data_IF_400118484389
#
_entry.id   IF_400118484389
#
_cell.length_a   1.000
_cell.length_b   1.000
_cell.length_c   1.000
_cell.angle_alpha   90.00
_cell.angle_beta   90.00
_cell.angle_gamma   90.00
#
_symmetry.space_group_name_H-M   'P 1'
#
loop_
_entity.id
_entity.type
_entity.pdbx_description
1 polymer ?
#
# COMPACT_ATOMS: atom_id res chain seq x y z
N UNK A 1 -15.27 4.13 9.96
CA UNK A 1 -15.54 3.64 8.64
C UNK A 1 -14.37 4.93 8.05
N UNK A 2 -15.65 5.79 8.37
CA UNK A 2 -14.62 7.37 7.20
C UNK A 2 -13.74 7.84 7.89
N UNK A 3 -13.78 7.43 9.14
CA UNK A 3 -12.39 8.03 9.76
C UNK A 3 -11.06 7.61 9.43
N UNK A 4 -11.36 6.25 9.40
CA UNK A 4 -10.48 5.09 8.69
C UNK A 4 -9.62 5.70 7.15
N UNK A 5 -10.48 5.88 6.68
CA UNK A 5 -10.64 6.16 5.26
C UNK A 5 -9.98 7.46 4.74
N UNK A 6 -10.25 7.93 5.84
CA UNK A 6 -9.43 9.71 5.87
C UNK A 6 -7.96 9.83 6.26
N UNK A 7 -7.79 8.64 7.14
CA UNK A 7 -6.36 8.61 7.91
C UNK A 7 -5.51 7.88 7.09
N UNK A 8 -6.08 6.87 6.06
CA UNK A 8 -5.52 6.37 5.01
C UNK A 8 -4.58 7.37 3.73
N UNK A 9 -5.96 8.12 3.44
CA UNK A 9 -5.71 9.36 2.57
C UNK A 9 -4.49 10.24 3.32
N UNK A 10 -4.66 10.82 4.56
CA UNK A 10 -3.36 11.30 4.79
C UNK A 10 -2.35 11.46 5.30
N UNK A 11 -1.91 9.88 5.79
CA UNK A 11 -1.04 9.44 6.68
C UNK A 11 0.15 8.78 5.44
N UNK A 12 -0.74 8.47 4.17
CA UNK A 12 0.39 7.62 3.56
C UNK A 12 0.63 8.50 2.26
N UNK A 13 2.16 8.49 2.26
CA UNK A 13 2.58 9.35 1.30
C UNK A 13 1.94 9.92 -0.43
N UNK A 14 1.85 10.84 -1.07
CA UNK A 14 1.79 10.39 -2.46
C UNK A 14 2.15 9.62 -3.62
N UNK A 15 1.76 8.73 -4.24
CA UNK A 15 2.36 7.80 -4.55
C UNK A 15 2.89 7.92 -6.17
N UNK A 16 2.42 9.12 -6.69
CA UNK A 16 3.24 9.74 -8.16
C UNK A 16 4.76 9.33 -8.12
N UNK A 17 4.65 9.19 -9.12
CA UNK A 17 6.58 9.41 -9.69
C UNK A 17 6.66 11.27 -10.17
N UNK A 18 5.82 11.46 -10.84
CA UNK A 18 5.66 13.13 -10.78
C UNK A 18 4.92 13.89 -9.91
N UNK A 19 6.48 14.78 -9.43
CA UNK A 19 6.77 16.01 -8.00
C UNK A 19 5.24 16.96 -8.28
N UNK A 20 4.71 17.32 -9.87
CA UNK A 20 3.60 18.33 -9.75
C UNK A 20 2.14 17.42 -9.91
N UNK A 21 2.27 16.01 -9.58
CA UNK A 21 0.62 15.50 -9.50
C UNK A 21 0.68 15.76 -8.21
N UNK A 22 1.68 15.16 -7.33
CA UNK A 22 1.67 15.17 -5.86
C UNK A 22 1.50 16.31 -5.20
N UNK A 23 1.68 17.76 -5.82
CA UNK A 23 2.00 19.35 -5.42
C UNK A 23 0.00 19.35 -5.38
N UNK A 24 -0.69 18.84 -6.71
CA UNK A 24 -1.86 18.52 -6.52
C UNK A 24 -2.98 17.98 -5.96
N UNK A 25 -2.55 16.86 -5.87
CA UNK A 25 -2.86 16.11 -4.34
C UNK A 25 -1.98 15.35 -4.20
N UNK A 26 -1.77 15.83 -2.70
CA UNK A 26 -0.71 15.50 -1.42
C UNK A 26 -1.26 14.35 -0.95
N UNK A 27 -2.04 14.02 -1.10
CA UNK A 27 -2.81 12.50 -0.14
C UNK A 27 -2.37 11.08 -1.13
N UNK A 28 -2.02 10.33 -0.10
CA UNK A 28 -1.89 9.05 -1.05
C UNK A 28 -3.37 8.18 -1.01
N UNK A 29 -2.84 6.61 -0.75
CA UNK A 29 -3.82 6.20 -1.11
C UNK A 29 -5.12 6.52 -0.71
N UNK A 30 -6.13 5.94 -1.97
CA UNK A 30 -7.76 6.11 -1.72
C UNK A 30 -8.90 5.10 -1.74
N UNK A 31 -9.17 4.49 -0.73
CA UNK A 31 -10.35 3.58 -0.61
C UNK A 31 -11.27 3.79 -0.73
N UNK A 32 -12.34 3.42 -1.37
CA UNK A 32 -13.52 3.26 -1.68
C UNK A 32 -14.26 2.00 -0.96
N UNK A 33 -15.95 2.07 -0.52
CA UNK A 33 -16.54 1.02 -0.11
C UNK A 33 -17.46 1.32 -0.83
N UNK A 34 -18.12 0.24 -1.81
CA UNK A 34 -19.12 0.00 -2.87
C UNK A 34 -20.10 -1.09 -1.97
N UNK A 35 -20.92 -0.88 -1.00
CA UNK A 35 -22.51 -2.06 -0.61
C UNK A 35 -23.44 -2.30 -1.79
N UNK A 36 -23.87 -2.97 -2.10
CA UNK A 36 -24.72 -3.48 -2.94
C UNK A 36 -26.13 -4.64 -2.22
N UNK A 37 -27.02 -4.43 -2.39
CA UNK A 37 -27.43 -5.43 -2.03
C UNK A 37 -27.65 -6.81 -2.95
N UNK A 38 -27.64 -6.93 -3.81
CA UNK A 38 -27.26 -8.40 -4.72
C UNK A 38 -26.74 -7.60 -6.34
N UNK A 39 -25.53 -8.28 -6.79
CA UNK A 39 -25.06 -8.18 -7.61
C UNK A 39 -25.75 -8.71 -9.09
N UNK A 40 -26.34 -7.52 -9.88
CA UNK A 40 -27.31 -8.70 -11.25
C UNK A 40 -26.29 -9.53 -11.93
N UNK A 41 -26.90 -10.42 -12.11
CA UNK A 41 -26.50 -11.65 -13.32
C UNK A 41 -27.70 -11.42 -14.72
N UNK A 42 -26.85 -11.38 -15.97
CA UNK A 42 -27.42 -11.08 -17.06
C UNK A 42 -27.85 -12.57 -17.64
N UNK A 43 -27.09 -13.39 -16.94
CA UNK A 43 -27.85 -14.82 -17.84
C UNK A 43 -29.02 -15.71 -16.27
N UNK A 44 -29.38 -14.65 -15.43
CA UNK A 44 -30.73 -15.08 -14.53
C UNK A 44 -30.17 -16.61 -14.27
N UNK A 45 -29.38 -17.20 -13.73
CA UNK A 45 -28.77 -18.53 -12.85
C UNK A 45 -29.58 -18.54 -11.72
N UNK A 46 -30.27 -19.21 -11.52
CA UNK A 46 -31.13 -19.75 -10.41
C UNK A 46 -29.59 -20.43 -9.38
N UNK A 47 -29.31 -20.00 -8.29
CA UNK A 47 -28.32 -20.40 -7.44
C UNK A 47 -27.04 -20.43 -8.47
N UNK A 48 -26.67 -19.37 -8.08
CA UNK A 48 -25.35 -19.20 -8.55
C UNK A 48 -24.25 -20.28 -7.82
N UNK A 49 -22.97 -20.31 -8.08
CA UNK A 49 -22.19 -21.02 -7.58
C UNK A 49 -21.76 -20.00 -6.82
N UNK A 50 -20.71 -20.39 -5.88
CA UNK A 50 -19.86 -19.42 -4.85
C UNK A 50 -18.64 -18.50 -5.92
N UNK A 51 -18.27 -19.36 -6.97
CA UNK A 51 -16.92 -19.23 -7.87
C UNK A 51 -18.00 -17.86 -9.07
N UNK A 52 -19.28 -18.46 -9.70
CA UNK A 52 -19.67 -17.95 -10.30
C UNK A 52 -20.00 -15.90 -9.41
N UNK A 53 -20.68 -16.10 -8.14
CA UNK A 53 -20.66 -14.37 -7.62
C UNK A 53 -19.13 -14.00 -7.61
N UNK A 54 -18.44 -14.86 -6.89
CA UNK A 54 -16.94 -14.02 -7.33
C UNK A 54 -16.67 -13.65 -8.37
N UNK A 55 -17.10 -14.40 -9.61
CA UNK A 55 -16.18 -13.70 -10.90
C UNK A 55 -17.64 -12.45 -11.37
N UNK A 56 -18.70 -12.49 -10.81
CA UNK A 56 -19.47 -11.03 -11.03
C UNK A 56 -19.22 -10.09 -10.74
N UNK A 57 -19.13 -10.21 -9.22
CA UNK A 57 -17.86 -9.18 -8.09
C UNK A 57 -16.87 -8.58 -8.55
N UNK A 58 -16.12 -8.90 -8.67
CA UNK A 58 -14.66 -9.23 -9.88
C UNK A 58 -14.95 -8.31 -10.62
N UNK A 59 -15.73 -8.67 -11.81
CA UNK A 59 -16.00 -8.07 -13.06
C UNK A 59 -16.64 -6.54 -12.98
N UNK A 60 -17.54 -6.38 -12.00
CA UNK A 60 -18.51 -5.25 -11.20
C UNK A 60 -17.63 -4.54 -10.51
N UNK A 61 -16.56 -4.94 -9.69
CA UNK A 61 -15.88 -4.24 -8.63
C UNK A 61 -14.70 -3.40 -10.28
N UNK A 62 -14.14 -4.47 -10.65
CA UNK A 62 -12.92 -3.40 -12.12
C UNK A 62 -13.79 -2.58 -12.55
N UNK A 63 -14.93 -2.96 -13.32
CA UNK A 63 -15.90 -1.74 -14.00
C UNK A 63 -16.12 -0.43 -12.82
N UNK A 64 -16.17 -0.32 -11.95
CA UNK A 64 -16.46 0.49 -11.00
C UNK A 64 -15.44 1.34 -10.75
N UNK A 65 -14.13 0.70 -10.32
CA UNK A 65 -13.20 1.26 -10.28
C UNK A 65 -12.59 1.89 -10.77
N UNK A 66 -12.68 1.41 -12.33
CA UNK A 66 -12.34 2.50 -13.41
C UNK A 66 -13.39 3.25 -13.84
N UNK A 67 -14.24 2.89 -14.15
CA UNK A 67 -14.86 4.37 -14.12
C UNK A 67 -15.31 5.60 -13.03
N UNK A 68 -14.92 5.22 -12.09
CA UNK A 68 -15.16 6.15 -10.51
C UNK A 68 -13.83 7.08 -10.93
N UNK A 69 -12.41 6.15 -10.97
CA UNK A 69 -11.27 6.72 -11.38
C UNK A 69 -10.69 7.83 -9.92
N UNK A 70 -11.10 7.52 -8.64
CA UNK A 70 -10.65 8.02 -7.56
C UNK A 70 -9.44 8.14 -7.13
N UNK A 71 -8.64 7.26 -7.92
CA UNK A 71 -6.86 7.43 -7.71
C UNK A 71 -6.31 8.46 -8.76
N UNK A 72 -4.97 8.87 -8.31
CA UNK A 72 -4.50 9.90 -8.99
C UNK A 72 -3.49 9.22 -10.53
N UNK A 73 -3.02 8.10 -9.12
CA UNK A 73 -2.04 7.22 -9.71
C UNK A 73 -1.37 5.79 -9.54
N UNK A 74 -2.95 5.27 -9.63
CA UNK A 74 -3.14 3.83 -9.33
C UNK A 74 -3.45 3.42 -8.15
N UNK A 75 -3.15 4.82 -7.27
CA UNK A 75 -3.35 4.30 -5.81
C UNK A 75 -4.49 3.93 -5.09
N UNK A 76 -5.73 4.09 -5.99
CA UNK A 76 -7.16 3.70 -5.84
C UNK A 76 -7.24 1.94 -5.28
N UNK A 77 -8.10 1.97 -4.97
CA UNK A 77 -8.67 0.73 -3.98
C UNK A 77 -10.17 0.83 -3.49
N UNK A 78 -11.02 -0.13 -4.62
CA UNK A 78 -12.33 -0.34 -4.13
C UNK A 78 -12.88 -1.59 -3.70
N UNK A 79 -13.31 -1.91 -2.78
CA UNK A 79 -14.03 -2.95 -1.70
C UNK A 79 -15.22 -2.79 -1.80
N UNK A 80 -15.89 -4.01 -2.88
CA UNK A 80 -17.03 -4.34 -3.36
C UNK A 80 -17.83 -4.73 -2.64
N UNK A 81 -18.63 -5.05 -1.46
CA UNK A 81 -19.88 -5.80 -1.06
C UNK A 81 -21.33 -6.39 -1.53
N UNK A 82 -21.45 -7.33 -1.75
CA UNK A 82 -22.84 -7.99 -2.26
C UNK A 82 -23.28 -8.65 -0.61
N UNK A 83 -24.16 -7.72 -0.17
CA UNK A 83 -24.80 -8.53 1.45
C UNK A 83 -25.92 -9.47 0.78
N UNK A 84 -26.41 -10.03 -0.05
CA UNK A 84 -27.34 -11.12 -0.68
C UNK A 84 -26.31 -12.07 -1.32
N UNK A 85 -25.67 -12.16 -1.77
CA UNK A 85 -24.51 -13.11 -2.44
C UNK A 85 -23.35 -13.34 -1.19
N UNK A 86 -23.35 -12.73 -0.54
CA UNK A 86 -22.48 -13.09 0.51
C UNK A 86 -21.27 -12.97 0.37
N UNK A 87 -21.29 -12.17 -0.70
CA UNK A 87 -19.43 -12.01 -1.57
C UNK A 87 -19.23 -10.77 -1.41
N UNK A 88 -17.58 -10.65 -0.82
CA UNK A 88 -16.60 -9.25 -1.09
C UNK A 88 -15.43 -9.78 -2.04
N UNK A 89 -15.37 -8.27 -2.45
CA UNK A 89 -14.17 -8.36 -3.77
C UNK A 89 -13.58 -7.17 -3.66
N UNK A 90 -12.14 -7.33 -3.77
CA UNK A 90 -11.17 -5.77 -4.00
C UNK A 90 -10.56 -5.79 -4.83
N UNK A 91 -10.36 -4.55 -5.60
CA UNK A 91 -10.05 -4.11 -6.94
C UNK A 91 -9.26 -3.15 -6.95
N UNK A 92 -7.99 -3.39 -7.07
CA UNK A 92 -6.67 -2.27 -7.12
C UNK A 92 -6.19 -1.93 -8.10
N UNK A 93 -6.06 -0.54 -7.90
CA UNK A 93 -4.97 0.28 -9.15
C UNK A 93 -3.98 -0.27 -9.27
N UNK A 94 -3.09 0.08 -9.99
CA UNK A 94 -2.06 -0.75 -10.29
C UNK A 94 -0.41 -0.48 -9.72
N UNK A 95 -0.64 0.65 -8.58
CA UNK A 95 0.01 1.20 -7.28
C UNK A 95 -0.32 0.48 -6.49
N UNK A 96 -1.86 0.33 -6.02
CA UNK A 96 -2.26 -0.02 -4.79
C UNK A 96 -1.22 -1.74 -4.81
N UNK A 97 -1.85 -2.48 -6.16
CA UNK A 97 -1.41 -4.00 -6.13
C UNK A 97 -0.10 -3.78 -5.73
N UNK A 98 0.74 -3.47 -5.42
CA UNK A 98 2.46 -2.90 -5.14
C UNK A 98 2.65 -3.28 -3.74
N UNK A 99 1.67 -2.93 -3.18
CA UNK A 99 1.48 -3.09 -1.92
C UNK A 99 0.33 -4.23 -0.72
N UNK A 100 -1.12 -3.72 -1.73
CA UNK A 100 -1.75 -5.07 -1.39
C UNK A 100 -1.58 -6.18 -2.53
N UNK A 101 -0.64 -7.41 -1.93
CA UNK A 101 -0.18 -8.35 -2.29
C UNK A 101 -1.13 -9.45 -2.26
N UNK A 102 -1.70 -10.06 -2.95
CA UNK A 102 -2.36 -11.24 -3.35
C UNK A 102 -2.85 -12.09 -1.93
N UNK A 103 -1.73 -12.16 -1.27
CA UNK A 103 -1.40 -12.74 0.22
C UNK A 103 -1.74 -11.72 1.18
N UNK A 104 -1.55 -10.87 1.22
CA UNK A 104 -2.19 -9.77 1.98
C UNK A 104 -3.82 -9.67 1.94
N UNK A 105 -4.32 -9.97 0.68
CA UNK A 105 -6.28 -9.75 0.27
C UNK A 105 -6.60 -11.21 0.89
N UNK A 106 -6.01 -12.46 0.34
CA UNK A 106 -6.33 -13.50 0.87
C UNK A 106 -6.40 -13.96 2.07
N UNK A 107 -5.33 -13.54 3.01
CA UNK A 107 -5.38 -13.36 4.54
C UNK A 107 -5.98 -12.42 5.14
N UNK A 108 -6.65 -11.68 4.47
CA UNK A 108 -7.55 -10.69 5.03
C UNK A 108 -9.09 -11.59 4.73
N UNK A 109 -9.39 -12.02 3.53
CA UNK A 109 -10.42 -12.16 3.03
C UNK A 109 -11.12 -13.99 4.31
N UNK A 110 -9.69 -14.64 4.08
CA UNK A 110 -9.75 -15.72 5.29
C UNK A 110 -10.36 -15.43 6.78
N UNK A 111 -9.68 -13.84 7.14
CA UNK A 111 -9.53 -13.49 8.41
C UNK A 111 -11.25 -12.91 8.67
N UNK A 112 -12.05 -12.27 7.91
CA UNK A 112 -13.16 -11.39 7.81
C UNK A 112 -14.45 -12.71 6.98
N UNK A 113 -13.99 -13.84 6.76
CA UNK A 113 -15.15 -14.86 6.51
C UNK A 113 -16.19 -15.22 7.25
N UNK A 114 -16.03 -15.65 8.27
CA UNK A 114 -16.75 -15.66 9.78
C UNK A 114 -17.50 -15.07 9.95
N UNK A 115 -17.63 -13.31 9.75
CA UNK A 115 -18.31 -12.49 10.09
C UNK A 115 -18.88 -11.94 9.04
N UNK A 116 -18.48 -12.06 7.78
CA UNK A 116 -19.35 -12.16 6.29
C UNK A 116 -20.52 -13.35 6.67
N UNK A 117 -19.82 -14.66 6.95
CA UNK A 117 -20.97 -15.26 7.08
C UNK A 117 -22.41 -15.58 8.57
N UNK A 118 -21.85 -14.53 9.33
CA UNK A 118 -22.56 -14.09 10.58
C UNK A 118 -23.70 -12.91 10.12
N UNK A 119 -23.00 -12.60 8.77
CA UNK A 119 -23.38 -11.10 8.32
C UNK A 119 -23.20 -10.00 9.16
N UNK A 120 -22.40 -10.11 9.94
CA UNK A 120 -21.26 -8.87 10.75
C UNK A 120 -20.80 -8.19 9.66
N UNK A 121 -21.42 -7.45 8.57
CA UNK A 121 -20.48 -6.74 7.76
C UNK A 121 -19.66 -5.63 7.94
N UNK A 122 -20.51 -4.44 8.94
CA UNK A 122 -19.46 -3.50 9.39
C UNK A 122 -18.22 -3.97 9.90
N UNK A 123 -18.10 -4.96 10.47
CA UNK A 123 -17.00 -5.18 11.57
C UNK A 123 -16.45 -6.00 10.52
N UNK A 124 -16.26 -6.89 9.56
CA UNK A 124 -15.64 -7.69 8.38
C UNK A 124 -15.05 -6.08 7.64
N UNK A 125 -16.12 -5.53 7.13
CA UNK A 125 -15.13 -4.35 6.06
C UNK A 125 -14.26 -2.80 6.97
N UNK A 126 -15.10 -3.08 8.35
CA UNK A 126 -13.41 -2.22 9.96
C UNK A 126 -12.56 -3.30 9.53
N UNK A 127 -12.62 -4.21 9.70
CA UNK A 127 -11.68 -5.18 9.80
C UNK A 127 -10.34 -5.26 8.30
N UNK A 128 -11.15 -5.17 7.04
CA UNK A 128 -10.46 -5.11 6.04
C UNK A 128 -9.44 -4.22 5.74
N UNK A 129 -9.93 -2.80 6.02
CA UNK A 129 -9.86 -1.51 5.90
C UNK A 129 -8.25 -1.29 6.82
N UNK A 130 -8.81 -2.03 8.20
CA UNK A 130 -7.68 -1.67 8.92
C UNK A 130 -6.37 -2.77 8.52
N UNK A 131 -6.71 -3.64 8.24
CA UNK A 131 -5.99 -4.62 7.88
C UNK A 131 -4.99 -3.74 6.42
N UNK A 132 -5.47 -3.30 5.36
CA UNK A 132 -5.35 -2.54 4.36
C UNK A 132 -4.18 -1.53 4.43
N UNK A 133 -4.82 -0.65 5.74
CA UNK A 133 -4.18 0.50 6.42
C UNK A 133 -2.57 0.04 6.56
N UNK A 134 -2.42 -0.91 7.75
CA UNK A 134 -1.63 -1.35 8.25
C UNK A 134 -0.17 -2.09 7.15
N UNK A 135 -0.97 -2.86 6.28
CA UNK A 135 -0.37 -2.97 5.09
C UNK A 135 -0.03 -2.28 3.92
N UNK A 136 -0.63 -0.97 3.81
CA UNK A 136 -0.23 0.27 3.11
C UNK A 136 1.32 1.11 3.98
N UNK A 137 1.17 1.04 5.22
CA UNK A 137 1.68 1.94 5.89
C UNK A 137 3.02 0.95 6.40
N UNK A 138 3.40 -0.25 6.74
CA UNK A 138 4.19 -0.62 6.66
C UNK A 138 5.44 -0.95 5.52
N UNK A 139 4.87 -1.33 4.36
CA UNK A 139 5.26 -1.21 3.15
C UNK A 139 6.28 -0.02 2.79
N UNK A 140 5.42 1.42 3.38
CA UNK A 140 6.03 2.53 2.94
C UNK A 140 7.01 2.68 3.77
N UNK A 141 6.78 2.59 4.95
CA UNK A 141 8.15 2.68 5.69
C UNK A 141 9.29 1.60 6.23
N UNK A 142 9.20 0.59 5.53
CA UNK A 142 10.15 -0.49 4.98
C UNK A 142 11.18 -0.11 4.02
N UNK A 143 10.05 0.72 2.93
CA UNK A 143 10.66 1.04 1.34
C UNK A 143 11.62 2.52 1.67
N UNK A 144 11.32 3.19 2.98
CA UNK A 144 12.19 4.58 3.30
C UNK A 144 13.34 3.98 3.76
N UNK A 145 13.30 3.24 4.72
CA UNK A 145 14.37 2.43 5.45
C UNK A 145 15.40 2.26 4.67
N UNK A 146 14.73 1.26 3.53
CA UNK A 146 16.23 0.84 2.39
C UNK A 146 16.71 1.49 2.03
N UNK A 147 16.02 2.50 1.36
CA UNK A 147 16.78 3.78 0.39
C UNK A 147 17.95 4.57 1.91
N UNK A 148 17.49 4.70 3.07
CA UNK A 148 18.51 5.56 4.00
C UNK A 148 19.23 4.47 4.82
N UNK A 149 19.28 3.76 3.89
CA UNK A 149 20.66 2.36 4.89
C UNK A 149 21.89 2.44 4.06
N UNK A 150 21.66 2.32 2.63
CA UNK A 150 22.61 3.30 1.38
C UNK A 150 22.98 4.35 1.43
N UNK A 151 22.71 5.51 1.96
CA UNK A 151 22.83 6.86 2.47
C UNK A 151 24.08 6.71 3.95
N UNK A 152 23.92 6.27 4.69
CA UNK A 152 24.48 5.61 5.96
C UNK A 152 26.02 5.14 5.57
N UNK A 153 25.79 4.38 4.57
CA UNK A 153 27.43 3.48 4.28
C UNK A 153 28.26 4.53 3.38
N UNK A 154 27.88 5.73 2.48
CA UNK A 154 28.31 6.63 1.47
C UNK A 154 28.80 7.71 2.50
N UNK A 155 28.20 8.31 3.52
CA UNK A 155 28.96 9.11 4.67
C UNK A 155 29.73 8.48 5.37
N UNK A 156 30.17 7.32 5.64
CA UNK A 156 30.86 6.67 6.50
C UNK A 156 32.12 6.51 5.74
N UNK A 157 32.23 6.08 4.75
CA UNK A 157 33.27 6.25 3.72
C UNK A 157 34.13 7.44 3.40
N UNK A 158 33.17 8.78 3.32
CA UNK A 158 33.90 9.93 3.67
C UNK A 158 34.46 10.53 4.63
N UNK A 159 34.02 9.83 5.86
CA UNK A 159 34.88 10.30 7.17
C UNK A 159 35.83 9.12 7.30
N UNK A 160 36.22 8.06 7.25
CA UNK A 160 36.89 7.10 7.19
C UNK A 160 38.03 7.74 6.08
N UNK A 161 37.98 8.31 4.70
CA UNK A 161 39.21 9.05 4.07
C UNK A 161 39.79 10.01 4.56
N UNK A 162 38.82 11.15 5.40
CA UNK A 162 39.49 11.82 5.73
C UNK A 162 40.57 11.91 6.97
N UNK A 163 39.82 10.50 7.88
CA UNK A 163 40.75 10.30 8.71
C UNK A 163 42.27 9.60 8.24
N UNK A 164 42.02 9.14 7.20
CA UNK A 164 43.15 8.25 6.45
C UNK A 164 44.26 9.49 6.54
N UNK A 165 43.37 10.76 5.37
CA UNK A 165 44.49 11.82 4.88
C UNK A 165 45.10 12.52 5.96
N UNK A 166 44.45 13.04 7.38
CA UNK A 166 44.72 12.85 8.42
C UNK A 166 46.18 12.15 8.74
N UNK A 167 45.74 10.83 9.23
CA UNK A 167 46.58 10.12 9.92
C UNK A 167 48.08 10.24 9.10
N UNK A 168 48.05 10.55 7.62
CA UNK A 168 49.34 10.19 6.73
C UNK A 168 49.65 11.59 6.90
N UNK A 169 49.40 12.65 6.88
CA UNK A 169 50.07 13.70 7.13
C UNK A 169 50.60 13.80 8.67
N UNK A 170 50.12 13.69 9.28
CA UNK A 170 50.40 13.21 10.61
C UNK A 170 51.68 12.54 10.68
N UNK A 171 51.65 11.06 9.91
CA UNK A 171 53.11 10.59 10.04
C UNK A 171 54.42 11.04 9.19
N UNK A 172 53.97 12.07 7.51
CA UNK A 172 54.75 12.53 7.21
C UNK A 172 55.31 13.73 8.17
N UNK A 173 54.60 14.49 8.69
CA UNK A 173 55.34 15.21 10.08
C UNK A 173 55.90 15.15 10.73
N UNK A 174 55.75 14.03 11.58
CA UNK A 174 56.34 13.23 12.34
C UNK A 174 58.11 13.01 11.83
N UNK A 175 57.99 12.02 10.87
CA UNK A 175 59.10 11.52 10.04
C UNK A 175 59.75 12.66 9.61
N UNK A 176 59.66 13.89 8.97
CA UNK A 176 60.12 15.38 8.85
C UNK A 176 60.74 16.04 9.46
N UNK A 177 59.86 15.63 10.95
CA UNK A 177 60.21 16.32 12.25
C UNK A 177 61.29 15.75 13.29
N UNK A 178 61.77 14.01 12.94
CA UNK A 178 62.61 13.91 13.28
C UNK A 178 63.84 13.83 12.54
N UNK A 179 63.85 13.94 11.44
CA UNK A 179 64.63 13.73 10.31
C UNK A 179 65.86 15.03 10.21
N UNK A 180 65.50 16.52 10.78
CA UNK A 180 65.59 17.51 10.75
C UNK A 180 66.46 17.96 12.51
N UNK A 181 66.25 16.69 13.41
CA UNK A 181 66.97 16.86 14.55
C UNK A 181 68.32 15.98 14.84
#
# INVERSE_FOLDING_TARGET
LNIALTNIRQNTNCTCKDPEKCHRSPKGFTISVAILEKIKDDDDIINPSTDHKLKLAEVFANALRIRQNRGHCGDDILIVLSRSDGVIYTSLGMTAAKFLTPEVIQGTDKKIKSKLEKQEYFEALSEMIFTFEDALENSMKGRSQSRSSLYWFLWAIEDILVLVIVFVICVIFHCCRNRNT
#
